data_IF_566321655891
#
_entry.id   IF_566321655891
#
_cell.length_a   1.000
_cell.length_b   1.000
_cell.length_c   1.000
_cell.angle_alpha   90.00
_cell.angle_beta   90.00
_cell.angle_gamma   90.00
#
_symmetry.space_group_name_H-M   'P 1'
#
loop_
_entity.id
_entity.type
_entity.pdbx_description
1 polymer ?
#
# COMPACT_ATOMS: atom_id res chain seq x y z
N UNK A 1 15.13 45.85 -5.97
CA UNK A 1 13.77 44.86 -5.88
C UNK A 1 14.00 43.94 -4.79
N UNK A 2 13.08 44.81 -4.17
CA UNK A 2 12.60 44.42 -2.55
C UNK A 2 12.07 42.84 -2.43
N UNK A 3 12.73 42.09 -2.40
CA UNK A 3 12.34 40.53 -2.03
C UNK A 3 10.97 41.13 -0.93
N UNK A 4 9.30 40.91 -1.63
CA UNK A 4 8.46 40.80 -0.15
C UNK A 4 7.89 39.59 -0.03
N UNK A 5 8.58 39.77 1.16
CA UNK A 5 7.85 37.86 1.96
C UNK A 5 6.65 38.00 2.44
N UNK A 6 5.79 38.00 1.96
CA UNK A 6 4.59 37.70 2.73
C UNK A 6 4.02 36.70 3.60
N UNK A 7 4.07 37.84 4.77
CA UNK A 7 3.15 36.94 6.29
C UNK A 7 2.09 36.45 5.74
N UNK A 8 2.08 35.45 6.12
CA UNK A 8 0.67 34.53 6.00
C UNK A 8 0.44 34.15 4.75
N UNK A 9 1.03 33.57 4.25
CA UNK A 9 0.92 32.33 3.45
C UNK A 9 0.63 30.87 4.51
N UNK A 10 -0.52 31.09 4.77
CA UNK A 10 -0.47 29.54 5.64
C UNK A 10 -0.33 28.66 4.32
N UNK A 11 0.92 28.24 4.15
CA UNK A 11 1.45 26.96 3.55
C UNK A 11 0.62 25.87 4.28
N UNK A 12 -0.72 25.36 4.29
CA UNK A 12 -1.11 23.89 4.55
C UNK A 12 0.07 22.87 4.33
N UNK A 13 1.40 22.63 4.56
CA UNK A 13 1.90 21.58 4.56
C UNK A 13 1.08 20.28 4.43
N UNK A 14 0.38 20.27 3.47
CA UNK A 14 -0.42 19.38 3.29
C UNK A 14 0.38 17.73 3.40
N UNK A 15 0.93 17.53 4.75
CA UNK A 15 2.30 16.35 4.83
C UNK A 15 1.03 15.13 5.25
N UNK A 16 -0.08 14.20 4.66
CA UNK A 16 -0.24 12.95 4.94
C UNK A 16 0.41 12.04 6.21
N UNK A 17 0.56 12.91 7.29
CA UNK A 17 1.92 12.25 7.87
C UNK A 17 0.60 11.15 8.86
N UNK A 18 0.94 10.24 8.08
CA UNK A 18 1.42 8.92 9.17
C UNK A 18 2.78 9.02 9.82
N UNK A 19 2.61 8.18 10.99
CA UNK A 19 3.50 8.28 11.95
C UNK A 19 3.91 6.56 11.96
N UNK A 20 5.15 6.27 12.34
CA UNK A 20 5.83 4.82 12.75
C UNK A 20 6.30 5.18 14.32
N UNK A 21 5.18 4.52 15.39
CA UNK A 21 5.92 4.85 16.71
C UNK A 21 6.38 3.03 17.29
N UNK A 22 7.28 3.62 17.24
CA UNK A 22 8.14 2.37 18.29
C UNK A 22 7.82 2.53 19.76
N UNK A 23 7.41 1.05 20.28
CA UNK A 23 7.20 0.74 21.70
C UNK A 23 8.59 0.14 22.28
N UNK A 24 8.38 0.30 23.32
CA UNK A 24 9.49 -0.67 24.53
C UNK A 24 8.85 -2.73 24.56
N UNK A 25 7.43 -2.43 23.72
CA UNK A 25 7.22 -4.09 24.00
C UNK A 25 8.23 -4.77 22.44
N UNK A 26 9.03 -5.11 22.51
CA UNK A 26 10.09 -5.98 22.19
C UNK A 26 9.37 -7.50 21.79
N UNK A 27 8.17 -7.81 21.90
CA UNK A 27 7.50 -9.66 21.58
C UNK A 27 7.22 -9.71 20.36
N UNK A 28 7.11 -10.94 19.59
CA UNK A 28 6.92 -11.06 18.57
C UNK A 28 5.93 -11.60 18.65
N UNK A 29 4.53 -11.80 17.53
CA UNK A 29 3.09 -12.00 17.09
C UNK A 29 3.74 -13.83 17.17
N UNK A 30 2.90 -14.50 18.22
CA UNK A 30 2.08 -16.15 18.29
C UNK A 30 1.51 -16.45 17.01
N UNK A 31 1.58 -17.39 16.95
CA UNK A 31 0.86 -17.99 15.06
C UNK A 31 -0.65 -17.73 15.72
N UNK A 32 -1.19 -17.27 16.89
CA UNK A 32 -2.66 -17.39 16.81
C UNK A 32 -3.15 -15.31 16.18
N UNK A 33 -2.00 -14.68 16.81
CA UNK A 33 -1.83 -13.16 16.64
C UNK A 33 -1.55 -13.26 15.24
N UNK A 34 -1.48 -13.71 14.15
CA UNK A 34 -0.65 -13.39 13.32
C UNK A 34 -1.85 -14.15 12.19
N UNK A 35 -3.18 -14.74 12.46
CA UNK A 35 -4.24 -15.11 11.80
C UNK A 35 -5.00 -14.23 12.15
N UNK A 36 -4.39 -13.05 13.06
CA UNK A 36 -5.58 -12.23 13.55
C UNK A 36 -6.08 -10.95 12.51
N UNK A 37 -7.33 -10.75 11.80
CA UNK A 37 -7.93 -10.26 10.74
C UNK A 37 -7.49 -11.09 9.23
N UNK A 38 -6.76 -12.12 9.50
CA UNK A 38 -6.93 -13.16 8.05
C UNK A 38 -7.91 -14.12 8.31
N UNK A 39 -8.76 -14.14 6.99
CA UNK A 39 -9.61 -15.51 6.70
C UNK A 39 -9.20 -16.06 5.42
N UNK A 40 -8.83 -17.21 5.87
CA UNK A 40 -8.34 -18.30 4.66
C UNK A 40 -9.26 -18.72 3.94
N UNK A 41 -9.54 -18.84 2.88
CA UNK A 41 -10.81 -19.09 1.68
C UNK A 41 -10.27 -20.53 1.05
N UNK A 42 -11.12 -21.44 0.35
CA UNK A 42 -11.07 -22.33 -0.74
C UNK A 42 -10.06 -22.03 -1.61
N UNK A 43 -8.96 -22.95 -2.27
CA UNK A 43 -8.29 -22.72 -3.33
C UNK A 43 -9.65 -23.26 -4.51
N UNK A 44 -10.41 -22.81 -5.01
CA UNK A 44 -10.82 -23.25 -6.48
C UNK A 44 -10.13 -23.85 -7.16
N UNK A 45 -9.01 -23.86 -7.64
CA UNK A 45 -8.50 -24.55 -8.24
C UNK A 45 -8.40 -25.71 -8.15
N UNK A 46 -7.79 -26.23 -6.81
CA UNK A 46 -7.40 -27.27 -6.50
C UNK A 46 -8.48 -27.60 -5.20
N UNK A 47 -9.04 -27.41 -4.68
CA UNK A 47 -10.21 -27.47 -3.60
C UNK A 47 -9.95 -28.05 -2.31
N UNK A 48 -8.85 -27.42 -2.23
CA UNK A 48 -8.17 -27.14 -0.87
C UNK A 48 -8.61 -26.29 0.03
N UNK A 49 -9.00 -26.37 0.91
CA UNK A 49 -9.74 -25.80 2.05
C UNK A 49 -8.75 -24.82 2.99
N UNK A 50 -9.28 -23.47 3.83
CA UNK A 50 -8.19 -22.75 4.45
C UNK A 50 -6.59 -22.45 3.79
N UNK A 51 -6.59 -22.30 2.82
CA UNK A 51 -5.09 -22.04 2.76
C UNK A 51 -4.85 -21.12 1.52
N UNK A 52 -5.91 -19.82 0.96
CA UNK A 52 -5.85 -18.99 -0.11
C UNK A 52 -6.22 -17.87 0.89
N UNK A 53 -5.25 -16.50 0.70
CA UNK A 53 -5.33 -15.33 1.74
C UNK A 53 -5.94 -14.44 0.38
N UNK A 54 -7.70 -13.52 0.58
CA UNK A 54 -7.72 -12.98 -0.36
C UNK A 54 -8.04 -11.27 0.71
N UNK A 55 -7.01 -10.39 0.63
CA UNK A 55 -7.49 -9.20 0.82
C UNK A 55 -8.38 -8.28 0.37
N UNK A 56 -9.42 -7.41 1.33
CA UNK A 56 -10.19 -6.97 0.08
C UNK A 56 -9.09 -5.62 -0.32
N UNK A 57 -10.36 -5.07 -1.22
CA UNK A 57 -9.30 -3.95 -2.17
C UNK A 57 -9.42 -2.50 -0.57
N UNK A 58 -10.01 -2.06 -0.06
CA UNK A 58 -10.37 -0.85 0.72
C UNK A 58 -8.85 -1.16 1.82
N UNK A 59 -8.93 -2.93 2.02
CA UNK A 59 -7.39 -3.35 3.06
C UNK A 59 -6.39 -2.45 2.74
N UNK A 60 -6.03 -2.11 1.56
CA UNK A 60 -4.90 -1.67 0.51
C UNK A 60 -4.95 0.10 0.23
N UNK A 61 -5.72 0.32 0.74
CA UNK A 61 -6.10 2.17 1.14
C UNK A 61 -5.57 2.52 2.56
N UNK A 62 -4.56 3.42 1.98
CA UNK A 62 -4.13 4.26 3.46
C UNK A 62 -3.54 5.66 3.10
N UNK A 63 -4.79 6.32 3.24
CA UNK A 63 -5.03 7.95 3.56
C UNK A 63 -5.09 8.47 4.46
N UNK A 64 -5.72 10.00 4.59
CA UNK A 64 -5.51 10.39 5.43
C UNK A 64 -6.81 10.01 6.66
N UNK A 65 -7.54 8.99 6.36
CA UNK A 65 -8.78 8.93 7.06
C UNK A 65 -9.20 7.52 6.49
N UNK A 66 -9.86 6.33 7.47
CA UNK A 66 -10.32 6.80 9.17
C UNK A 66 -8.26 6.67 9.90
N UNK A 67 -8.99 7.13 11.39
CA UNK A 67 -7.85 7.33 12.00
C UNK A 67 -7.77 5.51 12.59
N UNK A 68 -6.37 5.02 12.22
CA UNK A 68 -6.35 3.67 12.55
C UNK A 68 -4.75 3.40 13.01
N UNK A 69 -4.94 2.22 14.05
CA UNK A 69 -3.33 2.15 14.82
C UNK A 69 -3.10 0.80 13.95
N UNK A 70 -2.30 0.41 13.14
CA UNK A 70 -1.99 -0.69 12.78
C UNK A 70 -1.04 -1.40 12.79
N UNK A 71 -0.99 -2.31 14.06
CA UNK A 71 -0.62 -2.76 14.72
C UNK A 71 -0.43 -4.31 15.01
N UNK A 72 -1.29 -5.65 14.01
CA UNK A 72 -1.39 -6.74 14.12
C UNK A 72 -0.34 -6.93 12.59
N UNK A 73 -0.39 -8.62 12.70
CA UNK A 73 0.60 -9.03 11.32
C UNK A 73 0.25 -8.37 10.25
N UNK A 74 -1.23 -8.72 9.80
CA UNK A 74 -2.01 -8.14 8.55
C UNK A 74 -2.17 -6.75 8.53
N UNK A 75 -2.61 -5.90 9.07
CA UNK A 75 -2.52 -4.65 8.75
C UNK A 75 -1.40 -4.15 8.13
N UNK A 76 0.48 -4.53 9.10
CA UNK A 76 2.27 -4.31 8.97
C UNK A 76 1.88 -4.63 7.21
N UNK A 77 1.11 -6.40 7.01
CA UNK A 77 1.56 -6.80 5.90
C UNK A 77 1.14 -5.59 4.80
N UNK A 78 -0.30 -5.57 5.04
CA UNK A 78 -0.94 -4.90 3.96
C UNK A 78 -0.48 -3.31 3.69
N UNK A 79 0.36 -2.71 4.81
CA UNK A 79 0.81 -1.51 4.79
C UNK A 79 2.13 -1.19 4.18
N UNK A 80 3.03 -2.09 4.16
CA UNK A 80 3.87 -2.47 3.26
C UNK A 80 3.84 -2.91 2.11
N UNK A 81 2.70 -3.66 1.68
CA UNK A 81 2.59 -3.90 0.21
C UNK A 81 1.77 -2.43 -0.26
N UNK A 82 1.02 -2.10 0.03
CA UNK A 82 0.56 -0.25 0.01
C UNK A 82 2.26 0.56 -0.15
N UNK A 83 2.71 0.32 0.60
CA UNK A 83 4.01 1.55 0.67
C UNK A 83 5.05 0.70 -0.24
N UNK A 84 5.60 -0.34 -0.12
CA UNK A 84 7.09 -0.14 -0.77
C UNK A 84 6.61 -1.19 -2.35
N UNK A 85 5.76 -1.96 -2.31
CA UNK A 85 5.35 -2.55 -4.20
C UNK A 85 5.10 -1.39 -4.76
N UNK A 86 6.33 -1.68 -5.63
CA UNK A 86 6.20 -0.83 -6.75
C UNK A 86 5.21 -1.00 -8.11
N UNK A 87 5.03 -2.57 -8.31
CA UNK A 87 4.96 -3.28 -9.08
C UNK A 87 4.14 -4.89 -9.04
N UNK A 88 3.09 -5.17 -8.91
CA UNK A 88 2.76 -6.58 -8.72
C UNK A 88 4.24 -7.27 -9.30
N UNK A 89 4.16 -8.51 -8.21
CA UNK A 89 5.28 -9.33 -8.48
C UNK A 89 7.67 -9.19 -8.83
N UNK A 90 6.88 -7.44 -8.14
CA UNK A 90 8.51 -7.34 -7.91
C UNK A 90 9.04 -7.91 -6.65
N UNK A 91 10.17 -7.78 -6.40
CA UNK A 91 11.32 -7.99 -5.30
C UNK A 91 10.52 -8.11 -4.13
N UNK A 92 9.77 -6.67 -4.23
CA UNK A 92 9.37 -6.56 -2.52
C UNK A 92 8.39 -7.51 -1.86
N UNK A 93 7.18 -7.67 -2.99
CA UNK A 93 6.30 -8.36 -3.32
C UNK A 93 6.71 -9.59 -2.99
N UNK A 94 7.72 -9.84 -4.16
CA UNK A 94 7.75 -11.64 -3.40
C UNK A 94 8.17 -12.06 -2.42
N UNK A 95 9.26 -11.03 -1.46
CA UNK A 95 9.85 -11.12 -0.06
C UNK A 95 8.42 -11.51 0.57
N UNK A 96 7.23 -10.35 0.73
CA UNK A 96 6.05 -10.00 1.26
C UNK A 96 5.54 -11.46 1.48
N UNK A 97 5.25 -12.15 0.15
CA UNK A 97 4.66 -12.89 -0.31
C UNK A 97 5.40 -14.70 0.83
N UNK A 98 6.61 -14.56 0.60
CA UNK A 98 7.07 -15.28 1.14
C UNK A 98 7.44 -15.66 2.71
N UNK A 99 7.30 -14.06 2.99
CA UNK A 99 7.10 -14.17 4.52
C UNK A 99 6.04 -14.26 4.66
N UNK A 100 4.77 -13.88 3.82
CA UNK A 100 3.33 -14.52 4.78
C UNK A 100 3.32 -15.79 5.07
N UNK A 101 3.41 -17.11 3.84
CA UNK A 101 4.07 -17.99 3.51
C UNK A 101 4.67 -19.09 4.81
N UNK A 102 6.03 -18.11 5.15
CA UNK A 102 6.34 -18.24 5.97
C UNK A 102 5.78 -18.31 7.56
N UNK A 103 4.61 -17.34 7.96
CA UNK A 103 4.07 -17.16 9.15
C UNK A 103 3.04 -17.43 8.83
N UNK A 104 2.39 -17.52 8.26
CA UNK A 104 0.65 -17.52 8.16
C UNK A 104 0.33 -19.32 8.20
N UNK A 105 -0.01 -19.94 9.13
CA UNK A 105 -0.30 -21.50 9.24
C UNK A 105 -1.17 -21.80 7.78
N UNK A 106 -0.84 -22.56 7.45
CA UNK A 106 -1.44 -23.11 6.48
C UNK A 106 -2.04 -22.36 4.92
N UNK A 107 -1.30 -21.13 4.64
CA UNK A 107 -1.37 -20.68 3.63
C UNK A 107 -1.12 -21.03 2.71
N UNK A 108 -0.92 -20.93 1.35
CA UNK A 108 -0.18 -21.60 0.58
C UNK A 108 -0.52 -20.53 -0.89
N UNK A 109 -1.43 -19.69 -1.20
CA UNK A 109 -1.69 -18.60 -2.03
C UNK A 109 -2.31 -17.39 -1.43
N UNK A 110 -2.04 -16.06 -2.01
CA UNK A 110 -2.12 -14.86 -1.83
C UNK A 110 -2.59 -14.23 -3.20
N UNK A 111 -3.84 -13.94 -3.31
CA UNK A 111 -4.97 -13.17 -4.28
C UNK A 111 -5.50 -11.66 -3.87
N UNK A 112 -4.53 -11.29 -4.61
CA UNK A 112 -4.58 -9.87 -4.07
C UNK A 112 -5.99 -9.36 -4.87
N UNK A 113 -7.01 -8.48 -4.52
CA UNK A 113 -7.61 -7.76 -5.37
C UNK A 113 -7.51 -7.01 -6.67
N UNK A 114 -8.85 -7.01 -8.02
CA UNK A 114 -8.04 -6.68 -9.11
C UNK A 114 -8.46 -5.00 -9.15
N UNK A 115 -7.98 -3.98 -9.95
CA UNK A 115 -8.29 -2.71 -9.62
C UNK A 115 -8.23 -2.39 -11.80
N UNK A 116 -9.45 -1.58 -11.77
CA UNK A 116 -9.09 -1.49 -13.30
C UNK A 116 -8.41 0.14 -14.07
N UNK A 117 -7.26 -0.13 -14.89
CA UNK A 117 -6.27 0.81 -15.18
C UNK A 117 -6.81 0.58 -16.46
N UNK A 118 -6.33 2.31 -16.87
CA UNK A 118 -6.49 2.60 -18.09
C UNK A 118 -5.66 3.45 -19.22
N UNK A 119 -5.65 3.10 -20.68
CA UNK A 119 -4.60 4.06 -21.06
C UNK A 119 -5.72 4.63 -22.35
N UNK A 120 -5.02 5.64 -22.58
CA UNK A 120 -5.60 6.73 -23.91
C UNK A 120 -5.52 6.29 -25.19
N UNK A 121 -6.76 5.76 -26.11
CA UNK A 121 -6.04 5.58 -27.21
C UNK A 121 -5.77 6.61 -28.08
N UNK A 122 -4.41 6.10 -28.70
CA UNK A 122 -3.33 7.29 -29.75
C UNK A 122 -4.51 7.72 -31.22
N UNK A 123 -5.04 6.39 -31.42
CA UNK A 123 -5.92 6.70 -32.33
C UNK A 123 -7.12 7.70 -32.46
N UNK A 124 -7.62 7.86 -31.17
CA UNK A 124 -8.89 8.15 -31.26
C UNK A 124 -8.85 9.36 -32.28
N UNK A 125 -10.07 9.81 -32.81
CA UNK A 125 -10.03 10.63 -34.43
C UNK A 125 -10.56 11.97 -33.50
N UNK A 126 -11.18 11.30 -32.07
CA UNK A 126 -11.93 13.00 -31.31
C UNK A 126 -10.74 13.69 -31.24
N UNK A 127 -9.63 13.17 -30.60
CA UNK A 127 -8.68 13.52 -29.70
C UNK A 127 -7.30 13.81 -30.21
N UNK A 128 -7.28 13.51 -31.62
CA UNK A 128 -5.92 13.48 -32.87
C UNK A 128 -4.89 14.71 -32.37
N UNK A 129 -5.40 15.86 -32.17
CA UNK A 129 -5.03 17.21 -31.97
C UNK A 129 -4.49 16.85 -30.23
N UNK A 130 -5.09 16.06 -29.51
CA UNK A 130 -4.55 16.73 -27.99
C UNK A 130 -3.37 16.28 -27.70
N UNK A 131 -2.34 16.72 -26.92
CA UNK A 131 -1.02 16.73 -26.15
C UNK A 131 -0.95 15.66 -25.64
N UNK A 132 -2.00 15.47 -24.73
CA UNK A 132 -2.22 14.91 -23.37
C UNK A 132 -2.34 13.04 -24.63
N UNK A 133 -2.95 13.08 -25.06
CA UNK A 133 -3.53 11.85 -26.11
C UNK A 133 -1.98 11.22 -26.94
N UNK A 134 -1.46 12.00 -27.55
CA UNK A 134 0.05 11.79 -28.56
C UNK A 134 1.14 11.64 -27.69
N UNK A 135 1.25 11.87 -26.18
CA UNK A 135 2.74 11.66 -25.23
C UNK A 135 1.84 10.94 -24.36
N UNK A 136 1.06 10.41 -24.29
CA UNK A 136 0.35 9.35 -22.87
C UNK A 136 -0.38 8.08 -23.41
N UNK A 137 -0.66 8.55 -24.70
CA UNK A 137 -1.40 7.54 -25.61
C UNK A 137 -0.74 6.24 -26.06
N UNK A 138 -1.56 4.99 -25.91
CA UNK A 138 -1.01 4.01 -27.17
C UNK A 138 -2.29 3.32 -27.96
N UNK A 139 -1.37 2.95 -29.22
CA UNK A 139 -2.12 2.38 -30.27
C UNK A 139 -2.84 0.81 -29.96
N UNK A 140 -3.60 0.45 -30.53
CA UNK A 140 -3.81 -0.67 -29.78
C UNK A 140 -2.26 -1.78 -29.72
N UNK A 141 -1.53 -1.76 -30.91
CA UNK A 141 -0.22 -3.08 -31.19
C UNK A 141 0.73 -2.54 -30.21
N UNK A 142 1.08 -1.32 -29.78
CA UNK A 142 1.71 -0.60 -28.33
C UNK A 142 0.94 -0.82 -27.08
N UNK A 143 -0.45 -0.83 -26.79
CA UNK A 143 -0.89 -1.57 -26.00
C UNK A 143 -0.51 -3.08 -25.87
N UNK A 144 -0.84 -4.01 -26.80
CA UNK A 144 -0.58 -5.27 -26.95
C UNK A 144 0.95 -6.28 -26.16
N UNK A 145 1.73 -5.08 -27.15
CA UNK A 145 3.15 -5.14 -26.42
C UNK A 145 3.57 -5.24 -24.95
N UNK A 146 2.99 -3.83 -24.56
CA UNK A 146 3.04 -3.56 -22.79
C UNK A 146 2.26 -4.37 -22.30
N UNK A 147 1.58 -5.03 -22.48
CA UNK A 147 0.49 -5.92 -21.66
C UNK A 147 0.82 -7.24 -21.79
N UNK A 148 1.83 -7.10 -22.73
CA UNK A 148 2.22 -9.07 -23.42
C UNK A 148 3.54 -9.14 -22.55
N UNK A 149 4.11 -7.51 -22.01
CA UNK A 149 5.09 -7.67 -21.07
C UNK A 149 4.85 -8.08 -19.33
N UNK A 150 3.79 -6.88 -19.12
CA UNK A 150 3.23 -7.31 -18.16
C UNK A 150 3.05 -8.96 -17.86
N UNK A 151 2.14 -9.59 -18.30
CA UNK A 151 1.94 -10.49 -18.77
C UNK A 151 3.18 -11.86 -18.38
N UNK A 152 4.23 -11.54 -18.72
CA UNK A 152 5.45 -11.93 -18.35
C UNK A 152 6.26 -11.78 -17.16
N UNK A 153 6.57 -10.59 -16.33
CA UNK A 153 6.45 -9.96 -15.39
C UNK A 153 5.60 -10.88 -13.91
N UNK A 154 4.38 -10.23 -14.41
CA UNK A 154 3.61 -10.96 -13.25
C UNK A 154 3.00 -12.66 -13.62
N UNK A 155 2.92 -13.11 -14.15
CA UNK A 155 2.90 -14.57 -14.58
C UNK A 155 1.23 -15.02 -14.94
N UNK A 156 0.40 -14.41 -15.26
CA UNK A 156 -0.94 -14.57 -16.21
C UNK A 156 -1.60 -13.64 -17.23
N UNK A 157 -2.06 -14.02 -17.67
CA UNK A 157 -2.66 -13.57 -19.40
C UNK A 157 -3.87 -12.20 -18.58
N UNK A 158 -3.88 -11.07 -19.56
CA UNK A 158 -4.20 -9.99 -19.13
C UNK A 158 -5.16 -9.50 -20.25
N UNK A 159 -6.37 -9.52 -20.16
CA UNK A 159 -7.54 -9.34 -20.79
C UNK A 159 -8.37 -7.72 -21.00
N UNK A 160 -8.25 -6.99 -22.09
CA UNK A 160 -8.32 -5.81 -22.17
C UNK A 160 -9.24 -5.22 -22.99
N UNK A 161 -10.14 -4.23 -23.07
CA UNK A 161 -11.29 -3.89 -23.94
C UNK A 161 -11.32 -2.36 -23.69
N UNK A 162 -12.50 -1.92 -24.94
CA UNK A 162 -12.24 -0.22 -25.35
C UNK A 162 -13.99 -0.26 -24.51
N UNK A 163 -14.04 1.07 -23.53
CA UNK A 163 -14.76 1.60 -23.14
C UNK A 163 -15.85 2.57 -23.50
N UNK A 164 -16.87 3.06 -23.21
CA UNK A 164 -17.54 4.26 -24.24
C UNK A 164 -16.49 5.84 -24.50
N UNK A 165 -15.78 5.74 -23.67
CA UNK A 165 -15.32 6.90 -23.54
C UNK A 165 -14.05 7.15 -24.79
N UNK A 166 -13.80 5.37 -25.48
CA UNK A 166 -12.87 5.35 -26.18
C UNK A 166 -11.48 4.96 -26.02
N UNK A 167 -11.00 4.53 -24.52
CA UNK A 167 -9.80 4.49 -23.16
C UNK A 167 -9.50 3.03 -23.77
N UNK A 168 -9.11 2.27 -23.75
CA UNK A 168 -8.43 1.00 -23.68
C UNK A 168 -7.97 0.49 -22.02
N UNK A 169 -8.67 -0.52 -21.71
CA UNK A 169 -8.87 -0.94 -20.05
C UNK A 169 -8.52 -2.21 -19.82
N UNK A 170 -7.79 -2.84 -18.67
CA UNK A 170 -7.42 -3.80 -17.99
C UNK A 170 -7.65 -3.80 -16.69
N UNK A 171 -7.50 -5.05 -16.23
CA UNK A 171 -7.42 -4.96 -15.02
C UNK A 171 -6.03 -5.47 -14.44
N UNK A 172 -5.42 -5.07 -13.38
CA UNK A 172 -4.20 -5.08 -12.94
C UNK A 172 -4.78 -5.23 -11.34
N UNK A 173 -3.37 -6.30 -10.54
CA UNK A 173 -3.55 -6.72 -9.19
C UNK A 173 -3.48 -5.37 -8.37
N UNK A 174 -4.43 -4.82 -7.31
CA UNK A 174 -4.21 -3.79 -6.88
C UNK A 174 -3.25 -4.06 -6.01
N UNK A 175 -1.75 -3.77 -5.61
CA UNK A 175 -0.90 -3.62 -4.60
C UNK A 175 -1.24 -2.48 -3.67
N UNK A 176 -1.98 -1.94 -3.62
CA UNK A 176 -2.26 -0.63 -2.78
C UNK A 176 -1.91 0.82 -2.97
N UNK A 177 -2.18 1.47 -1.74
CA UNK A 177 -1.97 2.79 -1.87
C UNK A 177 -1.64 3.79 -0.28
N UNK A 178 -0.37 4.72 -0.66
CA UNK A 178 -0.41 5.28 1.00
C UNK A 178 0.28 6.25 0.05
N UNK A 179 -0.62 7.51 1.07
CA UNK A 179 -0.15 9.03 0.50
C UNK A 179 1.48 9.55 0.69
N UNK A 180 2.00 8.84 1.27
CA UNK A 180 3.47 9.28 1.39
C UNK A 180 4.03 7.37 1.75
N UNK A 181 5.33 7.52 1.01
CA UNK A 181 6.16 5.97 1.85
C UNK A 181 6.93 6.43 2.84
N UNK A 182 6.21 6.64 4.29
CA UNK A 182 6.96 6.61 5.11
C UNK A 182 8.04 5.20 5.77
N UNK A 183 7.69 4.11 5.36
CA UNK A 183 8.19 3.02 6.15
C UNK A 183 9.62 2.31 5.11
N UNK A 184 9.54 2.84 4.33
CA UNK A 184 11.02 2.93 3.66
C UNK A 184 12.10 3.44 4.40
N UNK A 185 12.11 4.90 4.44
CA UNK A 185 12.67 5.65 5.21
C UNK A 185 12.92 4.92 6.74
N UNK A 186 11.79 4.68 7.18
CA UNK A 186 12.23 3.93 8.44
C UNK A 186 12.79 3.24 8.71
N UNK A 187 12.38 2.28 8.26
CA UNK A 187 13.64 0.60 7.93
C UNK A 187 14.97 0.94 7.46
N UNK A 188 14.80 2.11 6.66
CA UNK A 188 16.60 2.37 6.41
C UNK A 188 17.37 3.09 7.95
N UNK A 189 16.22 3.97 8.24
CA UNK A 189 16.87 5.09 9.47
C UNK A 189 16.86 3.55 11.07
N UNK A 190 16.01 2.75 11.20
CA UNK A 190 16.51 2.06 12.00
C UNK A 190 17.41 0.85 11.94
N UNK A 191 17.59 0.39 10.44
CA UNK A 191 18.75 -0.37 10.14
C UNK A 191 17.79 -1.59 10.20
N UNK A 192 16.47 -2.01 9.82
CA UNK A 192 15.38 -3.10 10.94
C UNK A 192 15.16 -3.90 9.07
N UNK A 193 15.02 -5.26 8.90
CA UNK A 193 14.47 -5.85 7.83
C UNK A 193 13.23 -5.56 7.79
N UNK A 194 12.18 -6.28 6.93
CA UNK A 194 11.06 -6.24 6.53
C UNK A 194 10.12 -7.27 7.65
N UNK A 195 11.18 -8.53 8.00
CA UNK A 195 10.72 -9.30 8.45
C UNK A 195 10.48 -8.83 9.59
N UNK A 196 11.88 -8.29 10.23
CA UNK A 196 11.43 -7.92 11.63
C UNK A 196 10.62 -6.63 12.14
N UNK A 197 10.15 -5.75 11.19
CA UNK A 197 8.98 -5.11 11.54
C UNK A 197 7.50 -5.54 11.39
N UNK A 198 7.78 -6.26 10.61
CA UNK A 198 5.84 -7.74 10.06
C UNK A 198 6.05 -8.35 11.57
N UNK A 199 6.87 -9.15 11.91
CA UNK A 199 6.68 -9.86 12.88
C UNK A 199 6.77 -9.53 14.51
N UNK A 200 7.44 -8.27 14.62
CA UNK A 200 7.82 -7.32 16.31
C UNK A 200 6.73 -6.94 16.45
N UNK A 201 6.13 -6.49 17.59
CA UNK A 201 5.05 -5.86 18.35
C UNK A 201 5.47 -4.70 18.61
N UNK A 202 6.27 -4.02 18.35
CA UNK A 202 7.33 -2.60 18.51
C UNK A 202 6.67 -2.00 17.50
N UNK A 203 6.68 -2.21 16.51
CA UNK A 203 6.29 -0.74 15.36
C UNK A 203 4.56 -1.12 15.00
N UNK A 204 4.13 0.37 15.45
CA UNK A 204 2.82 0.53 15.15
C UNK A 204 2.74 1.47 14.00
N UNK A 205 1.92 1.17 12.85
CA UNK A 205 1.96 2.70 11.70
C UNK A 205 0.77 3.20 12.64
N UNK A 206 0.31 4.50 12.75
CA UNK A 206 -0.56 5.20 13.45
C UNK A 206 -0.91 5.98 11.89
N UNK A 207 -2.27 5.75 11.13
CA UNK A 207 -1.96 6.53 10.39
C UNK A 207 -3.41 7.78 10.83
N UNK A 208 -3.23 8.62 10.97
CA UNK A 208 -3.76 10.38 11.64
C UNK A 208 -3.10 10.99 10.75
N UNK A 209 -4.24 11.60 9.70
CA UNK A 209 -3.74 12.24 8.74
C UNK A 209 -3.88 13.88 9.18
N UNK A 210 -3.05 15.08 8.57
CA UNK A 210 -3.05 16.28 9.56
C UNK A 210 -4.88 17.03 9.35
N UNK A 211 -5.77 16.23 8.92
CA UNK A 211 -6.79 17.11 9.46
C UNK A 211 -7.31 17.20 10.46
N UNK A 212 -7.57 15.95 11.50
CA UNK A 212 -8.26 15.33 12.57
C UNK A 212 -7.21 15.41 13.90
N UNK A 213 -6.39 15.19 13.69
CA UNK A 213 -4.97 15.39 15.11
C UNK A 213 -5.64 14.43 15.79
N UNK A 214 -6.42 12.68 15.84
CA UNK A 214 -6.71 12.14 16.83
C UNK A 214 -5.80 11.64 17.49
N UNK A 215 -4.47 11.79 17.03
CA UNK A 215 -3.44 10.78 18.02
C UNK A 215 -3.16 11.74 18.82
N UNK A 216 -2.99 13.10 18.59
CA UNK A 216 -2.27 13.94 19.57
C UNK A 216 -3.19 14.22 20.37
N UNK A 217 -4.69 14.25 19.87
CA UNK A 217 -5.81 14.43 20.91
C UNK A 217 -5.43 13.80 22.14
N UNK A 218 -5.16 11.96 21.49
CA UNK A 218 -5.63 10.50 22.90
C UNK A 218 -4.16 10.67 23.47
N UNK A 219 -3.18 11.10 23.27
CA UNK A 219 -1.59 11.52 23.91
C UNK A 219 -1.98 12.48 24.48
N UNK A 220 -2.50 14.08 24.19
CA UNK A 220 -2.97 15.06 25.86
C UNK A 220 -3.86 14.61 26.48
N UNK A 221 -4.74 13.93 26.43
CA UNK A 221 -6.29 13.08 26.97
C UNK A 221 -5.69 12.25 27.96
N UNK A 222 -4.03 11.52 28.01
CA UNK A 222 -3.64 10.64 28.91
C UNK A 222 -4.21 9.30 28.53
N UNK A 223 -5.15 8.91 27.28
CA UNK A 223 -5.92 7.57 26.93
C UNK A 223 -4.70 6.64 26.74
N UNK A 224 -3.23 7.13 26.05
CA UNK A 224 -1.85 6.86 25.53
C UNK A 224 -1.41 6.81 26.67
N UNK A 225 -0.66 5.47 27.06
CA UNK A 225 0.63 5.53 27.74
C UNK A 225 2.02 5.73 27.15
N UNK A 226 2.04 7.39 27.09
CA UNK A 226 3.50 7.72 26.99
C UNK A 226 4.32 7.07 27.12
N UNK A 227 4.46 6.46 28.49
CA UNK A 227 5.75 5.38 28.89
C UNK A 227 5.90 4.42 28.10
N UNK A 228 5.44 3.77 27.36
CA UNK A 228 5.20 2.66 26.40
C UNK A 228 6.20 3.14 25.25
N UNK A 229 5.81 4.27 24.73
CA UNK A 229 6.61 4.55 23.26
C UNK A 229 8.04 5.42 23.94
N UNK A 230 8.58 5.02 22.89
CA UNK A 230 10.18 4.94 22.46
C UNK A 230 10.41 6.45 22.13
N UNK A 231 10.12 6.40 20.67
CA UNK A 231 9.98 7.28 19.75
C UNK A 231 8.68 7.04 18.72
N UNK A 232 8.33 8.39 17.99
CA UNK A 232 8.10 8.16 16.93
C UNK A 232 8.52 8.56 15.63
N UNK A 233 8.15 8.20 14.41
CA UNK A 233 9.18 8.77 13.48
C UNK A 233 7.71 8.89 12.02
N UNK A 234 8.11 10.01 10.99
CA UNK A 234 9.16 10.68 10.74
C UNK A 234 9.26 11.69 12.49
N UNK A 235 10.38 12.39 13.48
CA UNK A 235 10.68 12.91 14.23
C UNK A 235 9.79 14.33 13.96
N UNK A 236 9.40 14.59 14.75
CA UNK A 236 8.87 16.54 14.83
C UNK A 236 9.98 16.72 14.94
N UNK A 237 10.89 17.84 13.67
CA UNK A 237 11.88 19.04 14.20
C UNK A 237 11.75 20.16 15.08
#
# INVERSE_FOLDING_TARGET
MKRQIRRNVFETNSSSMHSLTVMKRDDKYTPEEILDGIYLCKDEDTGEESCVWEPWDHDLEFGRSPFRALGTFTDKWLYACASLVHDYNDDVYKELVALALKYIPGLKKIKLPMDSDSIVDKNDEEHKNDDYYQKYGKTEDELKEYLSQKEKDWGFEIEYWKSSNGWWHYDIPCTGYVDEDILSGFLEHEGISLEEYLINKKYVVIQDGDEYCYWDNMKQTGLVNMDMIVHEYPRED
#
